data_IF_616025864116
#
_entry.id   IF_616025864116
#
_cell.length_a   1.000
_cell.length_b   1.000
_cell.length_c   1.000
_cell.angle_alpha   90.00
_cell.angle_beta   90.00
_cell.angle_gamma   90.00
#
_symmetry.space_group_name_H-M   'P 1'
#
loop_
_entity.id
_entity.type
_entity.pdbx_description
1 polymer ?
#
# COMPACT_ATOMS: atom_id res chain seq x y z
N UNK A 1 -3.04 -35.31 -14.51
CA UNK A 1 -3.87 -34.15 -13.41
C UNK A 1 -4.53 -35.22 -13.14
N UNK A 2 -4.41 -35.84 -11.52
CA UNK A 2 -5.46 -36.12 -10.59
C UNK A 2 -6.44 -35.32 -10.24
N UNK A 3 -7.50 -35.69 -10.40
CA UNK A 3 -8.81 -35.21 -9.94
C UNK A 3 -8.65 -35.42 -8.28
N UNK A 4 -8.47 -34.21 -8.03
CA UNK A 4 -8.82 -34.34 -6.39
C UNK A 4 -9.92 -34.92 -5.81
N UNK A 5 -10.15 -35.80 -5.11
CA UNK A 5 -11.38 -36.08 -5.00
C UNK A 5 -12.84 -35.43 -4.28
N UNK A 6 -13.70 -35.00 -4.91
CA UNK A 6 -14.59 -33.66 -4.71
C UNK A 6 -14.84 -33.42 -2.92
N UNK A 7 -14.97 -34.67 -2.22
CA UNK A 7 -14.60 -34.34 -0.64
C UNK A 7 -13.60 -33.28 -0.35
N UNK A 8 -12.53 -33.34 -0.53
CA UNK A 8 -11.00 -33.06 -0.35
C UNK A 8 -11.47 -31.27 -0.54
N UNK A 9 -11.56 -31.09 -1.99
CA UNK A 9 -12.13 -29.97 -2.66
C UNK A 9 -13.39 -28.89 -1.44
N UNK A 10 -14.55 -29.75 -1.39
CA UNK A 10 -14.86 -28.92 -0.15
C UNK A 10 -14.66 -28.68 1.31
N UNK A 11 -13.77 -29.86 1.89
CA UNK A 11 -13.25 -29.94 3.36
C UNK A 11 -12.22 -28.80 2.90
N UNK A 12 -11.45 -28.54 1.72
CA UNK A 12 -10.22 -27.01 1.90
C UNK A 12 -11.18 -25.92 1.84
N UNK A 13 -12.63 -25.84 0.98
CA UNK A 13 -13.04 -25.01 0.86
C UNK A 13 -13.69 -24.51 2.21
N UNK A 14 -14.41 -25.42 2.87
CA UNK A 14 -14.91 -24.98 4.22
C UNK A 14 -13.78 -24.93 5.19
N UNK A 15 -12.39 -25.19 5.15
CA UNK A 15 -11.56 -24.67 6.34
C UNK A 15 -10.60 -23.76 5.69
N UNK A 16 -11.22 -22.96 4.11
CA UNK A 16 -10.60 -22.24 3.90
C UNK A 16 -11.52 -20.33 4.47
N UNK A 17 -12.83 -21.11 3.92
CA UNK A 17 -13.82 -20.34 5.01
C UNK A 17 -13.45 -19.79 6.46
N UNK A 18 -13.36 -21.15 7.00
CA UNK A 18 -13.04 -21.06 8.75
C UNK A 18 -12.05 -20.22 9.05
N UNK A 19 -10.73 -19.90 7.96
CA UNK A 19 -9.51 -19.43 8.57
C UNK A 19 -9.65 -17.88 7.97
N UNK A 20 -10.43 -17.77 7.08
CA UNK A 20 -10.51 -16.29 6.50
C UNK A 20 -11.79 -15.23 8.28
N UNK A 21 -12.49 -16.31 7.99
CA UNK A 21 -13.49 -15.96 9.18
C UNK A 21 -12.70 -15.30 10.51
N UNK A 22 -12.05 -16.28 11.02
CA UNK A 22 -11.54 -16.04 12.11
C UNK A 22 -10.17 -15.08 12.08
N UNK A 23 -9.46 -15.13 11.07
CA UNK A 23 -8.79 -13.35 10.77
C UNK A 23 -9.83 -12.33 10.51
N UNK A 24 -10.25 -12.14 9.77
CA UNK A 24 -11.27 -11.45 9.96
C UNK A 24 -11.95 -10.70 11.26
N UNK A 25 -12.33 -11.49 12.42
CA UNK A 25 -12.33 -11.22 13.25
C UNK A 25 -11.36 -10.57 13.91
N UNK A 26 -10.35 -11.36 14.02
CA UNK A 26 -9.29 -10.14 14.12
C UNK A 26 -8.59 -9.42 14.01
N UNK A 27 -9.09 -8.80 12.78
CA UNK A 27 -8.83 -7.55 12.06
C UNK A 27 -9.54 -6.53 13.24
N UNK A 28 -10.77 -6.43 13.32
CA UNK A 28 -11.81 -5.71 14.35
C UNK A 28 -10.78 -5.78 15.48
N UNK A 29 -9.90 -6.60 16.05
CA UNK A 29 -9.56 -6.04 17.35
C UNK A 29 -7.76 -5.85 17.00
N UNK A 30 -7.29 -6.14 16.19
CA UNK A 30 -6.12 -5.64 16.19
C UNK A 30 -5.75 -4.59 14.91
N UNK A 31 -6.20 -4.03 14.27
CA UNK A 31 -6.31 -3.34 13.03
C UNK A 31 -7.36 -2.03 13.66
N UNK A 32 -7.01 -0.77 13.09
CA UNK A 32 -7.79 0.54 12.60
C UNK A 32 -8.87 -0.05 11.43
N UNK A 33 -10.00 0.22 11.60
CA UNK A 33 -11.14 0.48 10.52
C UNK A 33 -10.02 0.87 9.27
N UNK A 34 -10.05 0.17 8.18
CA UNK A 34 -9.55 0.53 6.61
C UNK A 34 -9.99 0.11 5.59
N UNK A 35 -9.56 0.24 4.26
CA UNK A 35 -10.14 0.02 2.86
C UNK A 35 -10.12 -1.32 2.62
N UNK A 36 -8.47 -1.58 3.72
CA UNK A 36 -8.20 -3.22 2.93
C UNK A 36 -9.09 -4.37 4.13
N UNK A 37 -8.92 -3.51 5.46
CA UNK A 37 -9.64 -4.49 6.12
C UNK A 37 -11.29 -5.24 5.56
N UNK A 38 -12.13 -4.00 4.95
CA UNK A 38 -13.14 -3.93 4.34
C UNK A 38 -12.89 -5.02 3.30
N UNK A 39 -12.43 -4.44 2.31
CA UNK A 39 -12.26 -5.98 1.04
C UNK A 39 -11.95 -7.34 2.17
N UNK A 40 -11.12 -7.49 3.42
CA UNK A 40 -10.80 -9.05 3.87
C UNK A 40 -12.23 -9.27 4.35
N UNK A 41 -13.19 -8.26 4.72
CA UNK A 41 -14.91 -8.52 5.18
C UNK A 41 -15.30 -9.32 4.16
N UNK A 42 -15.49 -8.26 3.12
CA UNK A 42 -16.25 -8.67 1.79
C UNK A 42 -16.08 -10.00 1.19
N UNK A 43 -14.71 -10.28 1.42
CA UNK A 43 -13.96 -11.54 0.40
C UNK A 43 -13.75 -12.78 1.20
N UNK A 44 -14.14 -12.82 3.06
CA UNK A 44 -14.51 -13.21 3.52
C UNK A 44 -16.32 -13.79 3.56
N UNK A 45 -16.87 -13.02 3.71
CA UNK A 45 -18.25 -12.67 3.10
C UNK A 45 -19.04 -13.67 1.84
N UNK A 46 -18.10 -13.60 0.47
CA UNK A 46 -18.29 -14.14 -0.42
C UNK A 46 -17.92 -15.83 -0.56
N UNK A 47 -16.95 -15.62 0.37
CA UNK A 47 -16.17 -17.06 0.11
C UNK A 47 -17.06 -18.73 0.63
N UNK A 48 -17.28 -17.42 2.45
CA UNK A 48 -18.36 -18.41 3.61
C UNK A 48 -19.38 -18.36 2.95
N UNK A 49 -20.21 -17.53 2.69
CA UNK A 49 -21.16 -17.62 1.62
C UNK A 49 -21.14 -18.68 0.71
N UNK A 50 -20.54 -18.92 -0.30
CA UNK A 50 -20.46 -19.89 -1.29
C UNK A 50 -20.00 -21.52 -0.73
N UNK A 51 -19.14 -21.24 0.68
CA UNK A 51 -19.22 -22.83 1.46
C UNK A 51 -20.59 -22.98 1.80
N UNK A 52 -21.57 -22.12 2.47
CA UNK A 52 -22.45 -22.68 2.80
C UNK A 52 -23.68 -22.77 1.71
N UNK A 53 -23.79 -21.75 0.42
CA UNK A 53 -24.88 -22.22 -0.72
C UNK A 53 -24.33 -22.54 -1.44
N UNK A 54 -23.30 -23.42 -1.52
CA UNK A 54 -22.35 -24.54 -2.39
C UNK A 54 -23.26 -25.06 -3.71
N UNK A 55 -24.63 -25.59 -3.15
CA UNK A 55 -24.72 -26.73 -3.98
C UNK A 55 -25.90 -25.55 -4.84
N UNK A 56 -27.15 -24.98 -4.09
CA UNK A 56 -27.82 -23.86 -5.26
C UNK A 56 -27.25 -23.23 -5.74
N UNK A 57 -25.82 -22.33 -5.97
CA UNK A 57 -25.21 -21.64 -6.54
C UNK A 57 -24.37 -22.78 -7.45
N UNK A 58 -23.47 -23.82 -7.44
CA UNK A 58 -22.87 -24.50 -7.97
C UNK A 58 -24.51 -25.12 -9.69
N UNK A 59 -25.40 -25.21 -9.19
CA UNK A 59 -26.26 -25.47 -10.21
C UNK A 59 -26.51 -24.20 -11.06
N UNK A 60 -26.87 -22.78 -10.47
CA UNK A 60 -27.24 -21.85 -10.84
C UNK A 60 -26.07 -21.58 -11.94
N UNK A 61 -24.59 -21.76 -11.45
CA UNK A 61 -23.58 -21.25 -12.26
C UNK A 61 -23.56 -22.79 -13.34
N UNK A 62 -24.08 -23.82 -13.51
CA UNK A 62 -23.61 -24.73 -14.55
C UNK A 62 -24.32 -24.31 -15.78
N UNK A 63 -25.86 -23.34 -15.87
CA UNK A 63 -26.29 -23.29 -17.05
C UNK A 63 -26.73 -21.65 -16.77
N UNK A 64 -27.58 -21.45 -18.08
CA UNK A 64 -28.06 -20.08 -18.95
C UNK A 64 -27.23 -18.76 -18.01
N UNK A 65 -28.32 -17.89 -17.93
CA UNK A 65 -27.36 -16.96 -17.45
C UNK A 65 -26.39 -16.72 -15.76
N UNK A 66 -26.81 -17.62 -15.14
CA UNK A 66 -25.27 -18.00 -14.28
C UNK A 66 -24.10 -18.71 -14.51
N UNK A 67 -24.50 -19.23 -15.99
CA UNK A 67 -22.74 -19.79 -16.36
C UNK A 67 -22.14 -18.14 -16.96
N UNK A 68 -23.03 -17.47 -17.62
CA UNK A 68 -22.47 -16.05 -18.02
C UNK A 68 -21.65 -15.33 -16.62
N UNK A 69 -22.24 -15.19 -15.62
CA UNK A 69 -22.00 -14.70 -14.61
C UNK A 69 -20.86 -15.01 -13.94
N UNK A 70 -20.91 -16.86 -13.53
CA UNK A 70 -19.79 -17.28 -13.53
C UNK A 70 -18.46 -16.71 -14.52
N UNK A 71 -18.17 -16.89 -15.37
CA UNK A 71 -17.84 -16.23 -16.12
C UNK A 71 -16.80 -15.18 -16.05
N UNK A 72 -17.65 -13.96 -16.22
CA UNK A 72 -17.76 -12.97 -15.90
C UNK A 72 -16.80 -12.44 -14.59
N UNK A 73 -16.90 -13.36 -13.54
CA UNK A 73 -17.21 -13.41 -12.28
C UNK A 73 -15.14 -13.91 -12.20
N UNK A 74 -15.15 -14.95 -12.79
CA UNK A 74 -13.82 -15.36 -13.03
C UNK A 74 -12.56 -14.60 -13.67
N UNK A 75 -13.01 -14.23 -15.02
CA UNK A 75 -12.16 -13.22 -15.48
C UNK A 75 -11.96 -12.03 -14.69
N UNK A 76 -12.70 -11.32 -14.08
CA UNK A 76 -12.88 -10.33 -13.11
C UNK A 76 -11.43 -10.54 -12.51
N UNK A 77 -11.99 -11.94 -11.32
CA UNK A 77 -11.03 -12.56 -10.04
C UNK A 77 -9.70 -12.73 -10.65
N UNK A 78 -9.72 -13.24 -11.87
CA UNK A 78 -8.13 -13.45 -12.58
C UNK A 78 -7.54 -11.95 -13.06
N UNK A 79 -7.78 -10.91 -13.65
CA UNK A 79 -7.54 -10.28 -13.83
C UNK A 79 -6.70 -9.05 -12.35
N UNK A 80 -7.95 -9.48 -11.19
CA UNK A 80 -7.52 -9.01 -9.90
C UNK A 80 -6.27 -10.05 -9.11
N UNK A 81 -6.03 -10.84 -9.37
CA UNK A 81 -5.01 -11.75 -9.23
C UNK A 81 -3.92 -11.52 -10.05
N UNK A 82 -4.10 -11.11 -11.07
CA UNK A 82 -2.67 -10.54 -12.18
C UNK A 82 -2.64 -9.34 -11.32
N UNK A 83 -2.91 -8.35 -11.02
CA UNK A 83 -2.97 -7.36 -10.59
C UNK A 83 -1.90 -7.54 -8.86
N UNK A 84 -2.48 -8.08 -8.23
CA UNK A 84 -1.62 -8.59 -7.12
C UNK A 84 0.03 -9.55 -7.42
N UNK A 85 -0.24 -9.63 -7.71
CA UNK A 85 1.00 -10.50 -8.50
C UNK A 85 1.88 -9.29 -9.01
N UNK A 86 1.43 -8.47 -9.89
CA UNK A 86 2.00 -7.40 -10.33
C UNK A 86 2.66 -6.35 -9.49
N UNK A 87 1.75 -6.15 -8.67
CA UNK A 87 1.86 -5.60 -7.41
C UNK A 87 3.09 -6.11 -6.52
N UNK A 88 2.90 -7.32 -6.25
CA UNK A 88 3.86 -8.25 -5.83
C UNK A 88 5.20 -8.17 -5.87
N UNK A 89 5.93 -8.02 -7.01
CA UNK A 89 6.99 -8.02 -8.17
C UNK A 89 7.43 -6.77 -7.90
N UNK A 90 6.16 -5.85 -8.59
CA UNK A 90 6.80 -4.56 -9.19
C UNK A 90 7.43 -3.56 -8.06
N UNK A 91 7.38 -3.91 -6.83
CA UNK A 91 7.94 -3.45 -5.57
C UNK A 91 9.94 -2.99 -5.85
N UNK A 92 9.73 -4.16 -6.46
CA UNK A 92 11.56 -4.73 -6.39
C UNK A 92 12.53 -4.29 -7.78
N UNK A 93 11.68 -3.73 -8.33
CA UNK A 93 12.00 -3.57 -9.89
C UNK A 93 12.95 -2.95 -10.16
N UNK A 94 13.13 -1.75 -9.37
CA UNK A 94 14.05 -0.27 -9.44
C UNK A 94 14.67 -0.08 -7.80
N UNK A 95 15.92 -1.13 -7.75
CA UNK A 95 16.27 -1.30 -6.46
C UNK A 95 17.41 0.04 -6.39
N UNK A 96 17.73 0.37 -4.92
CA UNK A 96 18.73 1.46 -4.68
C UNK A 96 20.08 1.02 -5.76
N UNK A 97 20.25 1.87 -6.09
CA UNK A 97 22.01 2.22 -6.56
C UNK A 97 23.33 2.34 -5.88
N UNK A 98 23.22 2.85 -4.71
CA UNK A 98 24.06 3.67 -3.84
C UNK A 98 24.55 4.21 -4.10
N UNK A 99 24.47 5.27 -4.78
CA UNK A 99 24.84 6.81 -4.89
C UNK A 99 23.47 7.87 -4.49
N UNK A 100 22.12 7.63 -4.47
CA UNK A 100 21.30 8.19 -3.36
C UNK A 100 21.91 8.92 -2.18
N UNK A 101 21.62 10.48 -2.31
CA UNK A 101 22.00 11.60 -1.54
C UNK A 101 20.85 11.90 -0.56
N UNK A 102 19.75 11.04 -0.60
CA UNK A 102 18.62 11.48 0.09
C UNK A 102 17.84 10.17 -0.11
N UNK A 103 17.34 10.41 1.39
CA UNK A 103 16.09 9.30 1.90
C UNK A 103 14.74 9.83 2.44
N UNK A 104 13.67 9.19 1.59
CA UNK A 104 12.84 9.36 1.45
C UNK A 104 11.90 8.58 2.64
N UNK A 105 11.11 8.71 3.33
CA UNK A 105 10.82 7.78 4.30
C UNK A 105 9.51 8.09 4.38
N UNK A 106 8.61 7.24 3.54
CA UNK A 106 7.17 7.52 3.59
C UNK A 106 6.20 7.10 4.79
N UNK A 107 5.02 7.88 5.37
CA UNK A 107 4.54 7.23 6.28
C UNK A 107 3.81 6.43 5.98
N UNK A 108 2.93 5.84 7.26
CA UNK A 108 2.25 4.33 7.17
C UNK A 108 0.90 4.05 8.40
N UNK A 109 1.16 5.29 9.22
CA UNK A 109 0.16 5.45 10.19
C UNK A 109 0.94 5.23 11.70
N UNK A 110 0.31 5.85 12.44
CA UNK A 110 0.39 5.96 14.09
C UNK A 110 -0.56 5.12 14.84
N UNK A 111 0.00 4.31 15.61
CA UNK A 111 -1.11 3.97 16.63
C UNK A 111 -0.72 5.15 18.21
N UNK A 112 -1.96 6.09 17.91
CA UNK A 112 -1.45 7.62 18.69
C UNK A 112 -0.79 8.15 18.30
N UNK A 113 0.30 7.69 19.06
CA UNK A 113 1.82 8.50 19.14
C UNK A 113 3.16 7.85 18.52
N UNK A 114 2.77 6.47 18.34
CA UNK A 114 3.89 4.97 18.55
C UNK A 114 3.32 4.60 16.31
N UNK A 115 4.59 4.68 16.04
CA UNK A 115 5.00 4.26 14.52
C UNK A 115 4.03 2.60 14.73
N UNK A 116 3.23 2.55 13.83
CA UNK A 116 2.58 1.31 13.17
C UNK A 116 3.74 0.08 12.87
N UNK A 117 3.27 -1.06 13.19
CA UNK A 117 4.01 -1.96 12.81
C UNK A 117 4.62 -2.23 11.44
N UNK A 118 3.28 -1.42 10.50
CA UNK A 118 4.45 -1.80 9.25
C UNK A 118 4.82 -0.21 9.05
N UNK A 119 4.58 0.97 9.96
CA UNK A 119 5.76 2.22 9.89
C UNK A 119 7.09 1.70 10.23
N UNK A 120 6.56 0.43 11.43
CA UNK A 120 8.32 0.18 11.98
C UNK A 120 9.43 -0.45 10.93
N UNK A 121 8.66 -1.36 10.21
CA UNK A 121 9.61 -1.92 9.31
C UNK A 121 9.88 -1.12 8.19
N UNK A 122 9.26 -0.23 7.89
CA UNK A 122 9.91 1.11 6.60
C UNK A 122 10.80 1.59 7.62
N UNK A 123 10.81 2.25 8.96
CA UNK A 123 11.80 2.81 9.98
C UNK A 123 13.10 2.12 9.92
N UNK A 124 13.10 1.10 10.02
CA UNK A 124 14.07 -0.29 10.29
C UNK A 124 14.58 -0.38 9.16
N UNK A 125 14.03 -0.52 7.75
CA UNK A 125 14.81 -0.59 6.81
C UNK A 125 15.54 0.61 6.09
N UNK A 126 14.99 1.44 6.48
CA UNK A 126 15.31 3.13 6.32
C UNK A 126 16.72 3.58 7.23
N UNK A 127 16.36 2.83 8.52
CA UNK A 127 17.82 2.99 9.32
C UNK A 127 19.33 2.19 8.62
N UNK A 128 18.91 1.41 8.22
CA UNK A 128 19.85 -0.36 7.86
C UNK A 128 20.42 0.87 6.54
N UNK A 129 19.82 1.33 5.73
CA UNK A 129 20.14 1.79 4.54
C UNK A 129 20.88 3.22 5.04
N UNK A 130 20.64 4.03 5.74
CA UNK A 130 20.82 4.95 6.47
C UNK A 130 22.25 5.21 7.28
N UNK A 131 22.55 4.12 8.13
CA UNK A 131 23.49 3.71 8.66
C UNK A 131 24.35 3.32 8.05
N UNK A 132 24.48 2.91 6.92
CA UNK A 132 25.31 2.11 5.41
C UNK A 132 25.38 3.30 4.34
N UNK A 133 25.01 4.31 4.76
CA UNK A 133 25.46 5.77 3.95
C UNK A 133 25.40 6.89 4.93
N UNK A 134 26.33 6.88 5.77
CA UNK A 134 26.67 8.31 6.65
C UNK A 134 26.26 9.23 5.59
N UNK A 135 26.24 9.35 4.69
CA UNK A 135 26.53 11.15 4.02
C UNK A 135 25.26 11.21 3.66
N UNK A 136 24.34 10.61 3.68
CA UNK A 136 22.83 10.62 3.42
C UNK A 136 21.84 11.84 4.06
N UNK A 137 21.44 12.25 3.58
CA UNK A 137 19.70 13.18 4.11
C UNK A 137 18.63 12.71 4.24
N UNK A 138 18.14 12.16 5.45
CA UNK A 138 16.95 11.59 5.67
C UNK A 138 16.07 12.40 5.77
N UNK A 139 14.55 12.47 4.94
CA UNK A 139 13.51 13.14 5.14
C UNK A 139 12.20 11.87 5.55
N UNK A 140 11.88 12.31 6.77
CA UNK A 140 10.22 11.52 7.41
C UNK A 140 9.27 12.82 6.83
N UNK A 141 8.25 12.02 5.46
CA UNK A 141 7.47 12.39 4.93
C UNK A 141 5.97 11.57 5.19
N UNK A 142 5.11 12.30 6.03
CA UNK A 142 3.60 11.89 6.57
C UNK A 142 3.07 12.86 7.42
N UNK A 143 1.91 13.66 6.99
CA UNK A 143 0.94 14.30 8.19
C UNK A 143 0.18 13.98 9.35
N UNK A 144 -0.73 14.25 9.72
CA UNK A 144 -1.28 13.89 10.95
C UNK A 144 -3.09 12.94 10.64
N UNK A 145 -2.94 11.52 10.64
CA UNK A 145 -4.09 11.16 10.52
C UNK A 145 -5.20 11.18 11.91
N UNK A 146 -5.92 11.29 11.34
CA UNK A 146 -7.69 11.32 12.56
C UNK A 146 -7.03 10.95 13.61
N UNK A 147 -7.44 9.87 13.80
CA UNK A 147 -6.83 8.85 15.09
C UNK A 147 -5.07 9.39 15.93
N UNK A 148 -4.40 9.99 15.05
CA UNK A 148 -3.47 10.00 15.62
C UNK A 148 -2.66 11.34 16.28
N UNK A 149 -1.91 11.67 17.36
CA UNK A 149 -1.89 12.96 18.21
C UNK A 149 -0.87 13.06 17.62
N UNK A 150 0.00 13.21 16.43
CA UNK A 150 1.25 13.82 16.57
C UNK A 150 0.93 13.97 14.58
N UNK A 151 1.94 14.44 14.01
CA UNK A 151 2.16 14.38 12.51
C UNK A 151 2.94 12.66 12.17
N UNK A 152 2.90 12.14 11.58
CA UNK A 152 3.58 10.54 11.08
C UNK A 152 5.40 11.28 11.07
N UNK A 153 5.00 12.32 10.00
CA UNK A 153 6.75 12.76 9.85
C UNK A 153 7.42 13.01 10.91
N UNK A 154 7.10 13.82 11.94
CA UNK A 154 7.73 13.82 13.66
C UNK A 154 8.14 12.90 14.30
N UNK A 155 6.60 11.71 14.75
CA UNK A 155 7.13 10.44 14.98
C UNK A 155 8.46 9.55 14.57
N UNK A 156 8.57 9.89 13.24
CA UNK A 156 9.47 9.01 12.11
C UNK A 156 10.42 9.74 12.49
N UNK A 157 11.19 10.67 12.73
CA UNK A 157 12.12 11.67 12.58
C UNK A 157 12.65 11.50 14.04
N UNK A 158 11.39 11.30 15.18
CA UNK A 158 12.12 10.41 16.44
C UNK A 158 12.48 9.63 16.80
N UNK A 159 12.05 8.84 16.05
CA UNK A 159 11.80 7.17 16.20
C UNK A 159 13.64 6.71 15.61
N UNK A 160 13.87 7.83 14.22
CA UNK A 160 15.15 7.00 14.05
C UNK A 160 16.36 7.90 14.64
N UNK A 161 15.95 8.84 15.29
CA UNK A 161 17.05 9.73 16.20
C UNK A 161 17.17 9.01 17.59
N UNK A 162 15.91 8.34 18.11
CA UNK A 162 16.17 7.81 19.31
C UNK A 162 16.83 6.30 18.92
N UNK A 163 16.91 5.57 17.57
CA UNK A 163 17.94 4.52 17.11
C UNK A 163 19.17 4.78 17.14
N UNK A 164 19.72 6.17 17.03
CA UNK A 164 20.94 6.58 17.17
C UNK A 164 21.23 7.78 15.58
N UNK A 165 20.37 7.58 14.82
CA UNK A 165 20.99 8.45 13.50
C UNK A 165 21.01 9.87 14.08
N UNK A 166 22.14 10.95 13.36
CA UNK A 166 21.97 12.31 14.06
C UNK A 166 21.22 12.57 13.65
N UNK A 167 20.74 14.19 14.68
CA UNK A 167 19.48 14.83 14.30
C UNK A 167 19.58 15.52 13.55
N UNK A 168 20.67 16.46 12.90
CA UNK A 168 21.20 17.26 11.98
C UNK A 168 20.71 16.43 10.44
N UNK A 169 20.77 15.29 10.11
CA UNK A 169 20.15 14.56 9.17
C UNK A 169 19.19 13.70 8.90
N UNK A 170 17.97 14.42 10.04
CA UNK A 170 16.66 14.05 10.01
C UNK A 170 15.86 15.19 10.16
N UNK A 171 15.44 15.12 8.92
CA UNK A 171 14.32 16.74 8.43
C UNK A 171 12.80 15.93 8.43
N UNK A 172 12.00 16.08 9.02
CA UNK A 172 10.35 15.83 9.50
C UNK A 172 9.91 16.80 8.13
N UNK A 173 8.98 16.14 7.33
CA UNK A 173 7.81 16.55 6.61
C UNK A 173 6.53 15.95 7.45
N UNK A 174 5.83 17.29 7.78
CA UNK A 174 4.57 16.87 8.57
C UNK A 174 3.39 17.02 8.29
N UNK A 175 3.33 17.70 7.22
CA UNK A 175 2.40 18.49 6.60
C UNK A 175 1.26 17.32 5.30
N UNK A 176 2.31 16.85 4.82
CA UNK A 176 1.45 16.01 3.77
C UNK A 176 0.21 14.92 3.82
N UNK A 177 -0.99 15.07 3.01
CA UNK A 177 -2.10 14.49 3.41
C UNK A 177 -2.49 13.06 2.12
N UNK A 178 -1.47 13.33 1.34
CA UNK A 178 -1.30 11.56 0.59
C UNK A 178 0.18 12.11 -0.54
N UNK A 179 0.36 10.75 -0.73
CA UNK A 179 1.49 10.11 -1.20
C UNK A 179 2.27 10.92 -2.08
N UNK A 180 1.18 11.85 -2.85
CA UNK A 180 1.64 12.60 -3.66
C UNK A 180 2.01 14.20 -2.97
N UNK A 181 1.83 14.92 -2.42
CA UNK A 181 2.14 15.52 -1.21
C UNK A 181 3.19 15.13 -0.73
N UNK A 182 3.55 13.85 0.11
CA UNK A 182 4.65 13.38 0.51
C UNK A 182 5.97 13.47 -0.33
N UNK A 183 5.47 13.51 -1.97
CA UNK A 183 6.91 13.97 -2.42
C UNK A 183 6.81 15.24 -3.09
N UNK A 184 5.89 15.51 -3.26
CA UNK A 184 5.77 17.43 -3.45
C UNK A 184 6.77 18.21 -2.20
N UNK A 185 6.19 18.16 -0.90
CA UNK A 185 6.94 18.54 0.32
C UNK A 185 8.38 18.50 0.57
N UNK A 186 8.60 17.00 0.35
CA UNK A 186 9.83 16.68 0.25
C UNK A 186 10.65 17.39 -0.82
N UNK A 187 10.23 17.24 -1.82
CA UNK A 187 11.09 18.19 -2.63
C UNK A 187 11.37 19.67 -2.01
N UNK A 188 10.22 20.41 -1.55
CA UNK A 188 10.15 21.61 -1.28
C UNK A 188 11.65 21.74 -0.22
N UNK A 189 11.25 20.61 1.11
CA UNK A 189 12.68 20.74 1.71
C UNK A 189 14.22 20.27 1.24
N UNK A 190 14.20 19.74 0.34
CA UNK A 190 15.14 19.09 -0.58
C UNK A 190 16.01 20.24 -0.99
N UNK A 191 14.78 21.24 -1.32
CA UNK A 191 15.56 22.27 -2.34
C UNK A 191 16.06 23.55 -1.34
N UNK A 192 15.00 23.72 -0.20
CA UNK A 192 16.14 24.32 1.03
C UNK A 192 17.29 23.73 1.56
N UNK A 193 17.89 22.61 1.33
CA UNK A 193 18.93 21.90 1.33
C UNK A 193 20.23 21.73 0.16
N UNK A 194 20.09 22.88 -0.83
CA UNK A 194 20.93 22.67 -1.98
C UNK A 194 20.56 21.54 -2.65
N UNK A 195 19.50 20.94 -2.88
CA UNK A 195 19.30 19.93 -3.42
C UNK A 195 18.19 19.98 -4.63
N UNK A 196 18.39 18.88 -5.55
CA UNK A 196 17.39 19.48 -6.75
C UNK A 196 16.09 18.07 -7.01
N UNK A 197 15.14 18.22 -7.84
CA UNK A 197 14.82 17.26 -8.53
C UNK A 197 15.65 16.21 -9.35
N UNK A 198 17.08 16.34 -9.62
CA UNK A 198 17.77 15.63 -10.46
C UNK A 198 18.76 14.73 -9.50
N UNK A 199 18.66 14.93 -7.81
CA UNK A 199 19.38 14.53 -7.26
C UNK A 199 18.59 13.11 -6.85
N UNK A 200 19.72 11.98 -7.19
CA UNK A 200 19.70 10.74 -6.61
C UNK A 200 18.82 10.30 -5.19
N UNK A 201 17.66 10.25 -4.98
CA UNK A 201 16.93 10.09 -3.77
C UNK A 201 16.12 8.23 -3.83
N UNK A 202 16.49 7.61 -2.34
CA UNK A 202 15.90 6.54 -2.37
C UNK A 202 14.43 6.66 -1.55
N UNK A 203 13.57 6.14 -1.90
CA UNK A 203 12.33 6.55 -1.24
C UNK A 203 12.00 4.84 -0.16
N UNK A 204 11.57 5.10 1.08
CA UNK A 204 11.50 3.88 1.29
C UNK A 204 9.65 3.33 1.91
N UNK A 205 9.50 2.26 1.37
CA UNK A 205 7.67 1.88 1.78
C UNK A 205 7.86 0.58 1.62
N UNK A 206 6.41 0.18 1.52
CA UNK A 206 5.90 -1.50 2.22
C UNK A 206 6.23 -1.90 0.29
N UNK A 207 6.88 -2.93 0.19
CA UNK A 207 6.38 -3.62 -1.27
C UNK A 207 5.65 -3.24 -2.06
N UNK A 208 4.53 -3.96 -1.47
CA UNK A 208 2.92 -3.49 -2.62
C UNK A 208 2.95 -2.18 -2.50
N UNK A 209 3.49 -0.66 -2.24
CA UNK A 209 3.53 0.05 -2.31
C UNK A 209 4.49 0.83 -3.57
N UNK A 210 5.42 0.33 -3.04
CA UNK A 210 6.91 0.60 -3.70
C UNK A 210 6.07 1.27 -5.32
N UNK A 211 5.91 0.36 -6.24
CA UNK A 211 5.80 0.88 -7.53
C UNK A 211 4.46 2.06 -7.65
N UNK A 212 3.34 2.29 -7.04
CA UNK A 212 2.82 3.89 -7.31
C UNK A 212 3.46 4.58 -6.34
N UNK A 213 4.21 4.39 -5.34
CA UNK A 213 5.05 5.34 -4.67
C UNK A 213 6.30 6.09 -5.74
N UNK A 214 7.02 5.72 -6.47
CA UNK A 214 7.81 5.68 -7.81
C UNK A 214 7.02 7.08 -8.65
N UNK A 215 6.02 6.21 -9.18
CA UNK A 215 4.60 7.14 -10.06
C UNK A 215 4.73 8.70 -9.31
N UNK A 216 4.48 8.82 -7.73
CA UNK A 216 4.05 10.22 -7.37
C UNK A 216 5.12 10.61 -7.40
N UNK A 217 6.79 9.85 -7.23
CA UNK A 217 8.21 10.36 -7.24
C UNK A 217 8.67 11.16 -8.43
N UNK A 218 7.88 10.60 -9.48
CA UNK A 218 7.90 11.28 -11.04
C UNK A 218 6.90 12.13 -11.06
N UNK A 219 6.11 12.04 -10.95
CA UNK A 219 4.89 13.50 -11.07
C UNK A 219 5.36 14.23 -9.94
N UNK A 220 6.15 14.39 -9.08
CA UNK A 220 7.05 15.31 -8.26
C UNK A 220 7.83 16.17 -8.98
N UNK A 221 8.55 15.46 -9.88
CA UNK A 221 9.02 15.68 -11.06
C UNK A 221 10.81 15.29 -10.39
N UNK A 222 10.58 14.25 -9.49
CA UNK A 222 11.96 13.26 -9.63
C UNK A 222 12.66 12.73 -10.44
N UNK A 223 13.91 12.44 -10.80
CA UNK A 223 14.49 12.24 -12.16
C UNK A 223 14.55 10.70 -11.73
N UNK A 224 15.18 10.76 -10.72
CA UNK A 224 16.20 9.48 -9.94
C UNK A 224 16.02 9.22 -8.76
N UNK A 225 14.73 8.22 -8.96
CA UNK A 225 14.08 8.08 -7.47
C UNK A 225 13.84 6.34 -7.78
N UNK A 226 14.59 5.95 -6.57
CA UNK A 226 14.74 4.26 -6.29
C UNK A 226 14.32 3.73 -5.26
N UNK A 227 13.85 2.77 -5.31
CA UNK A 227 12.77 2.04 -4.13
C UNK A 227 13.31 1.35 -3.28
N UNK A 228 13.38 1.42 -1.86
CA UNK A 228 14.12 0.58 -1.04
C UNK A 228 12.20 0.16 -0.30
N UNK A 229 12.13 -1.35 -0.53
CA UNK A 229 11.10 -2.12 -0.30
C UNK A 229 11.36 -2.58 0.92
N UNK A 230 10.36 -2.05 2.42
CA UNK A 230 10.70 -2.67 3.51
C UNK A 230 9.75 -4.28 3.72
N UNK A 231 9.62 -4.93 4.26
CA UNK A 231 8.39 -6.14 4.69
C UNK A 231 7.46 -5.69 5.06
N UNK A 232 6.66 -6.18 4.87
CA UNK A 232 5.13 -6.50 5.01
C UNK A 232 4.46 -7.35 6.23
N UNK A 233 4.26 -6.65 7.35
CA UNK A 233 3.71 -7.83 9.05
C UNK A 233 2.72 -8.59 8.10
N UNK A 234 2.76 -10.34 8.30
CA UNK A 234 2.03 -11.05 8.04
C UNK A 234 0.74 -10.85 8.11
N UNK A 235 0.16 -10.34 9.08
CA UNK A 235 -1.38 -9.93 9.40
C UNK A 235 -1.90 -8.62 8.46
N UNK A 236 -0.69 -7.83 8.13
CA UNK A 236 -1.11 -6.93 6.81
C UNK A 236 -1.06 -7.06 5.52
N UNK A 237 -0.59 -8.18 5.13
CA UNK A 237 -0.26 -8.48 3.76
C UNK A 237 -1.69 -8.49 3.18
N UNK A 238 -2.50 -9.58 3.32
CA UNK A 238 -3.46 -9.27 2.77
C UNK A 238 -4.61 -8.40 1.93
N UNK A 239 -5.03 -7.43 3.42
CA UNK A 239 -5.59 -6.06 3.68
C UNK A 239 -4.52 -5.29 2.82
N UNK A 240 -3.35 -5.27 2.63
CA UNK A 240 -2.44 -3.92 2.30
C UNK A 240 -2.15 -4.32 0.43
N UNK A 241 -2.54 -5.89 0.05
CA UNK A 241 -2.25 -6.15 -1.24
C UNK A 241 -3.90 -5.65 -1.77
N UNK A 242 -4.42 -6.23 -1.84
CA UNK A 242 -6.02 -6.23 -1.77
C UNK A 242 -6.73 -4.85 -2.31
N UNK A 243 -5.89 -3.91 -1.20
CA UNK A 243 -6.75 -2.16 -1.38
C UNK A 243 -5.31 -1.65 -2.59
N UNK A 244 -3.99 -2.21 -2.39
CA UNK A 244 -3.10 -1.73 -3.45
C UNK A 244 -3.61 -2.21 -4.98
N UNK A 245 -4.05 -3.05 -4.88
CA UNK A 245 -4.52 -3.94 -6.82
C UNK A 245 -5.43 -2.74 -7.23
N UNK A 246 -6.49 -2.01 -6.07
CA UNK A 246 -7.41 -1.22 -6.47
C UNK A 246 -6.79 0.02 -6.72
N UNK A 247 -6.18 0.35 -5.52
CA UNK A 247 -5.69 1.79 -5.49
C UNK A 247 -4.83 2.32 -6.75
N UNK A 248 -3.72 0.87 -7.30
CA UNK A 248 -3.14 1.18 -8.73
C UNK A 248 -4.24 1.09 -9.83
N UNK A 249 -5.41 0.20 -10.31
CA UNK A 249 -5.91 0.63 -10.87
C UNK A 249 -7.21 2.34 -10.90
N UNK A 250 -7.00 2.54 -9.83
CA UNK A 250 -7.82 4.42 -9.67
C UNK A 250 -6.50 5.23 -10.24
N UNK A 251 -5.03 4.85 -9.61
CA UNK A 251 -4.07 5.68 -10.21
C UNK A 251 -4.05 5.62 -11.68
N UNK A 252 -4.12 4.13 -12.28
CA UNK A 252 -3.95 4.05 -13.83
C UNK A 252 -5.33 5.09 -14.41
N UNK A 253 -6.38 4.73 -14.18
CA UNK A 253 -7.65 5.22 -14.69
C UNK A 253 -7.47 7.22 -14.79
N UNK A 254 -6.93 7.47 -13.12
CA UNK A 254 -7.78 8.83 -13.22
C UNK A 254 -6.48 9.66 -13.06
N UNK A 255 -5.15 9.04 -12.56
CA UNK A 255 -3.82 10.11 -12.27
C UNK A 255 -2.96 9.51 -13.85
N UNK A 256 -3.16 9.05 -14.72
CA UNK A 256 -2.69 8.69 -15.93
C UNK A 256 -2.91 9.17 -17.03
N UNK A 257 -4.07 10.20 -16.60
CA UNK A 257 -4.81 10.43 -18.18
C UNK A 257 -5.32 12.04 -17.80
N UNK A 258 -4.00 12.55 -17.63
CA UNK A 258 -3.93 14.15 -16.93
C UNK A 258 -3.91 15.68 -18.40
N UNK A 259 -4.51 14.11 -19.21
CA UNK A 259 -4.47 15.74 -20.70
C UNK A 259 -6.20 15.08 -20.97
N UNK A 260 -6.96 14.49 -20.58
CA UNK A 260 -8.34 14.32 -21.17
C UNK A 260 -9.74 14.72 -20.59
N UNK A 261 -10.45 14.98 -21.41
CA UNK A 261 -11.86 15.09 -20.21
C UNK A 261 -12.74 14.67 -19.10
N UNK A 262 -12.13 13.52 -19.10
CA UNK A 262 -12.31 12.71 -17.58
C UNK A 262 -11.35 14.02 -16.46
N UNK A 263 -10.51 14.95 -16.64
CA UNK A 263 -10.35 15.42 -15.31
C UNK A 263 -11.34 16.67 -14.73
N UNK A 264 -12.61 16.81 -15.74
CA UNK A 264 -13.51 18.05 -15.47
C UNK A 264 -14.25 17.06 -14.60
N UNK A 265 -14.51 15.13 -14.97
CA UNK A 265 -15.43 14.78 -13.75
C UNK A 265 -14.76 14.15 -12.35
N UNK A 266 -13.26 14.16 -12.61
CA UNK A 266 -12.48 13.74 -11.59
C UNK A 266 -13.29 15.16 -10.11
N UNK A 267 -13.07 16.51 -10.45
CA UNK A 267 -13.87 17.59 -9.93
C UNK A 267 -14.67 17.58 -8.73
N UNK A 268 -15.84 16.99 -9.69
CA UNK A 268 -17.03 16.49 -8.72
C UNK A 268 -16.75 15.37 -7.93
N UNK A 269 -15.56 14.28 -8.05
CA UNK A 269 -15.75 13.06 -7.31
C UNK A 269 -14.15 13.37 -6.36
N UNK A 270 -13.29 14.90 -6.39
CA UNK A 270 -12.81 14.67 -5.22
C UNK A 270 -13.00 15.04 -3.88
N UNK A 271 -14.16 15.31 -4.11
CA UNK A 271 -14.89 15.60 -2.51
C UNK A 271 -14.76 14.47 -1.58
N UNK A 272 -14.35 13.18 -1.73
CA UNK A 272 -13.88 12.14 -1.22
C UNK A 272 -12.66 11.59 -1.41
N UNK A 273 -11.71 12.52 -1.33
CA UNK A 273 -10.17 12.39 -1.12
C UNK A 273 -9.45 11.21 0.04
N UNK A 274 -10.74 11.35 1.34
CA UNK A 274 -10.28 11.01 2.43
C UNK A 274 -10.63 9.11 2.64
N UNK A 275 -10.98 8.92 1.43
CA UNK A 275 -11.18 7.33 1.39
C UNK A 275 -10.40 6.65 0.71
N UNK A 276 -9.34 6.60 -0.05
CA UNK A 276 -8.17 5.71 -0.80
C UNK A 276 -7.20 6.36 -0.33
N UNK A 277 -6.68 7.24 0.59
CA UNK A 277 -5.42 7.49 0.76
C UNK A 277 -5.50 7.44 2.35
N UNK A 278 -6.04 6.82 3.21
CA UNK A 278 -5.18 6.04 4.33
C UNK A 278 -5.52 4.57 5.06
#
# INVERSE_FOLDING_TARGET
MMKLPAKVGVLVLDLLAAVLVLYSVSLIFLSNFNMGNLMVWLLTVCVAGYAVFRRPLSLWFSAGAGRVVFWVLAVLAGVYLALIAFVSVSGYMNPPTGDERVIIVLGAGLHKDKPSKLLQCRLNKAYDYAAAHPDTLVITSGGQGRDEWLPEGDAMRDYLIAKGLSADRVLAESGSTSTEENFAFSLTILREHGFDETTPIVYVSNAFHCYRAGKYAALAGFTKATALPAATPLRSVLPCYLREALALLYYWVFKTSASGPMHAMVGLLELNKNFFYK
#
